data_IF_462219124503
#
_entry.id   IF_462219124503
#
_cell.length_a   1.000
_cell.length_b   1.000
_cell.length_c   1.000
_cell.angle_alpha   90.00
_cell.angle_beta   90.00
_cell.angle_gamma   90.00
#
_symmetry.space_group_name_H-M   'P 1'
#
loop_
_entity.id
_entity.type
_entity.pdbx_description
1 polymer ?
#
# COMPACT_ATOMS: atom_id res chain seq x y z
N UNK A 1 13.47 -27.27 -6.91
CA UNK A 1 12.83 -28.67 -5.94
C UNK A 1 12.10 -27.83 -5.13
N UNK A 2 12.10 -26.81 -4.39
CA UNK A 2 11.44 -26.07 -3.58
C UNK A 2 9.61 -26.58 -3.99
N UNK A 3 9.28 -25.44 -5.37
CA UNK A 3 8.22 -25.72 -5.91
C UNK A 3 7.18 -26.67 -6.20
N UNK A 4 7.96 -27.75 -5.77
CA UNK A 4 6.61 -29.03 -6.10
C UNK A 4 6.77 -29.82 -4.69
N UNK A 5 7.45 -29.30 -3.50
CA UNK A 5 7.33 -29.80 -2.23
C UNK A 5 6.46 -29.42 -1.24
N UNK A 6 5.56 -30.22 -0.27
CA UNK A 6 4.33 -29.82 0.18
C UNK A 6 4.47 -28.82 1.16
N UNK A 7 4.06 -27.57 0.91
CA UNK A 7 4.78 -26.17 2.54
C UNK A 7 3.50 -25.93 3.56
N UNK A 8 4.37 -25.83 4.28
CA UNK A 8 3.30 -25.61 5.75
C UNK A 8 2.59 -24.36 5.53
N UNK A 9 1.64 -24.67 4.95
CA UNK A 9 0.29 -23.36 4.69
C UNK A 9 -0.91 -22.95 6.03
N UNK A 10 -1.00 -21.72 6.17
CA UNK A 10 -1.92 -21.31 6.91
C UNK A 10 -3.43 -21.15 6.03
N UNK A 11 -4.67 -21.72 6.63
CA UNK A 11 -6.07 -22.19 6.05
C UNK A 11 -7.05 -21.55 7.01
N UNK A 12 -6.51 -21.18 8.13
CA UNK A 12 -7.71 -20.67 9.23
C UNK A 12 -7.12 -18.96 10.02
N UNK A 13 -7.82 -18.75 10.39
CA UNK A 13 -7.77 -17.50 11.19
C UNK A 13 -6.78 -17.71 12.79
N UNK A 14 -7.49 -18.68 13.36
CA UNK A 14 -6.78 -19.20 14.31
C UNK A 14 -5.44 -19.44 14.27
N UNK A 15 -4.90 -20.35 13.15
CA UNK A 15 -3.52 -20.64 12.70
C UNK A 15 -2.87 -19.63 12.61
N UNK A 16 -3.33 -18.34 12.06
CA UNK A 16 -2.79 -17.23 11.73
C UNK A 16 -2.39 -16.41 13.06
N UNK A 17 -3.28 -16.41 14.24
CA UNK A 17 -3.60 -15.73 15.44
C UNK A 17 -2.56 -16.42 16.16
N UNK A 18 -2.20 -18.25 15.94
CA UNK A 18 -1.04 -19.13 16.57
C UNK A 18 0.19 -18.20 16.10
N UNK A 19 0.51 -17.44 15.39
CA UNK A 19 1.52 -16.78 14.06
C UNK A 19 1.96 -16.02 15.31
N UNK A 20 0.55 -14.77 14.87
CA UNK A 20 0.73 -13.07 14.97
C UNK A 20 -0.11 -12.56 16.01
N UNK A 21 0.54 -12.78 17.69
CA UNK A 21 -0.46 -11.96 18.55
C UNK A 21 -1.23 -11.20 18.12
N UNK A 22 -2.28 -10.68 18.99
CA UNK A 22 -2.97 -9.80 18.96
C UNK A 22 -2.68 -8.38 19.15
N UNK A 23 -2.78 -7.23 18.23
CA UNK A 23 -2.50 -6.11 18.71
C UNK A 23 -3.22 -5.23 20.15
N UNK A 24 -2.12 -4.62 20.26
CA UNK A 24 -2.31 -3.56 21.49
C UNK A 24 -3.25 -2.30 21.59
N UNK A 25 -4.54 -2.30 22.66
CA UNK A 25 -5.72 -1.76 22.46
C UNK A 25 -5.68 -0.56 21.31
N UNK A 26 -4.84 0.32 21.92
CA UNK A 26 -4.39 1.33 21.30
C UNK A 26 -4.37 1.24 19.58
N UNK A 27 -4.09 0.30 19.30
CA UNK A 27 -3.78 -0.13 17.80
C UNK A 27 -5.05 -0.58 17.10
N UNK A 28 -6.01 -2.11 17.73
CA UNK A 28 -7.10 -2.42 17.40
C UNK A 28 -8.19 -1.21 17.46
N UNK A 29 -8.32 -0.05 18.17
CA UNK A 29 -9.31 0.61 18.14
C UNK A 29 -8.80 2.24 16.88
N UNK A 30 -8.01 2.26 16.64
CA UNK A 30 -7.09 3.43 15.85
C UNK A 30 -8.44 3.76 14.41
N UNK A 31 -9.06 2.54 14.40
CA UNK A 31 -9.95 3.14 13.36
C UNK A 31 -10.71 3.68 13.02
N UNK A 32 -11.33 4.61 12.55
CA UNK A 32 -12.36 5.36 12.57
C UNK A 32 -13.54 5.59 11.21
N UNK A 33 -14.41 5.82 11.48
CA UNK A 33 -15.18 6.15 10.26
C UNK A 33 -15.93 7.58 9.38
N UNK A 34 -14.66 8.05 10.30
CA UNK A 34 -14.88 9.89 9.81
C UNK A 34 -13.39 10.29 10.04
N UNK A 35 -13.19 11.56 8.94
CA UNK A 35 -11.81 12.54 8.65
C UNK A 35 -11.98 13.02 10.18
N UNK A 36 -10.75 13.15 10.56
CA UNK A 36 -10.32 14.85 11.27
C UNK A 36 -9.63 15.59 10.38
N UNK A 37 -9.44 16.97 11.53
CA UNK A 37 -8.43 18.23 10.62
C UNK A 37 -6.98 17.54 10.09
N UNK A 38 -6.22 16.26 10.72
CA UNK A 38 -5.07 15.85 10.26
C UNK A 38 -5.57 15.30 9.28
N UNK A 39 -6.40 13.76 9.28
CA UNK A 39 -6.67 13.43 8.07
C UNK A 39 -6.92 14.03 6.64
N UNK A 40 -7.86 14.99 6.96
CA UNK A 40 -8.07 16.12 5.70
C UNK A 40 -6.56 16.78 5.70
N UNK A 41 -5.54 17.07 6.43
CA UNK A 41 -4.47 18.03 6.12
C UNK A 41 -3.60 17.12 5.55
N UNK A 42 -3.53 15.31 5.73
CA UNK A 42 -2.41 15.15 4.89
C UNK A 42 -3.13 14.22 3.56
N UNK A 43 -4.17 14.16 3.31
CA UNK A 43 -4.78 14.01 1.93
C UNK A 43 -4.60 15.44 1.01
N UNK A 44 -4.71 16.40 1.31
CA UNK A 44 -4.25 18.04 0.81
C UNK A 44 -3.09 17.90 0.73
N UNK A 45 -1.70 17.38 1.32
CA UNK A 45 -0.65 17.64 1.23
C UNK A 45 0.15 15.83 0.13
N UNK A 46 -0.85 14.80 0.08
CA UNK A 46 -0.38 13.61 -0.85
C UNK A 46 -0.52 13.87 -1.98
N UNK A 47 0.36 13.80 -2.75
CA UNK A 47 0.82 14.11 -4.33
C UNK A 47 0.48 12.53 -5.19
N UNK A 48 0.24 11.60 -4.28
CA UNK A 48 0.21 9.94 -4.33
C UNK A 48 -0.95 9.02 -3.35
N UNK A 49 -1.46 8.48 -4.43
CA UNK A 49 -2.53 7.55 -3.20
C UNK A 49 -2.46 6.61 -4.56
N UNK A 50 -2.34 5.12 -3.83
CA UNK A 50 -2.66 4.14 -3.95
C UNK A 50 -4.11 3.36 -3.95
N UNK A 51 -4.63 2.64 -4.74
CA UNK A 51 -6.34 2.26 -4.86
C UNK A 51 -6.04 0.69 -5.44
N UNK A 52 -6.39 0.22 -4.33
CA UNK A 52 -7.16 -1.08 -4.04
C UNK A 52 -8.53 -1.24 -4.76
N UNK A 53 -9.07 -2.36 -5.93
CA UNK A 53 -9.93 -2.23 -6.11
C UNK A 53 -10.28 -3.81 -6.79
N UNK A 54 -11.39 -4.73 -6.39
CA UNK A 54 -11.72 -5.59 -7.49
C UNK A 54 -12.62 -5.84 -8.42
N UNK A 55 -12.04 -6.35 -9.54
CA UNK A 55 -12.54 -6.04 -10.83
C UNK A 55 -13.95 -7.49 -11.21
N UNK A 56 -14.82 -7.57 -12.67
CA UNK A 56 -15.84 -8.12 -12.48
C UNK A 56 -15.20 -9.65 -12.62
N UNK A 57 -14.68 -9.80 -12.70
CA UNK A 57 -13.74 -11.09 -12.63
C UNK A 57 -13.73 -12.67 -11.14
N UNK A 58 -13.71 -11.47 -10.42
CA UNK A 58 -13.48 -11.34 -9.12
C UNK A 58 -11.90 -11.07 -8.89
N UNK A 59 -10.97 -10.45 -9.28
CA UNK A 59 -9.51 -10.11 -9.39
C UNK A 59 -9.49 -9.14 -8.56
N UNK A 60 -8.63 -9.01 -7.11
CA UNK A 60 -7.93 -7.34 -7.09
C UNK A 60 -7.22 -7.04 -8.00
N UNK A 61 -6.97 -5.85 -8.23
CA UNK A 61 -6.44 -4.91 -8.21
C UNK A 61 -5.65 -3.82 -7.84
N UNK A 62 -4.81 -3.01 -8.43
CA UNK A 62 -4.08 -2.09 -7.57
C UNK A 62 -3.66 -1.40 -8.19
N UNK A 63 -3.87 0.00 -8.54
CA UNK A 63 -3.61 1.13 -9.53
C UNK A 63 -3.18 2.08 -8.58
N UNK A 64 -2.02 2.91 -9.27
CA UNK A 64 -1.16 4.51 -8.84
C UNK A 64 -1.86 5.68 -9.29
N UNK A 65 -2.48 6.49 -8.65
CA UNK A 65 -3.15 7.76 -8.87
C UNK A 65 -1.91 8.92 -8.65
N UNK A 66 -1.75 9.64 -9.35
CA UNK A 66 -0.87 10.98 -8.75
C UNK A 66 -1.15 12.22 -9.04
N UNK A 67 -0.68 13.54 -8.56
CA UNK A 67 -1.51 14.99 -9.22
C UNK A 67 -0.94 15.85 -8.02
N UNK A 68 -0.94 16.92 -8.32
CA UNK A 68 0.10 18.02 -7.66
C UNK A 68 -1.17 17.72 -5.62
N UNK A 69 -0.43 18.68 -5.03
CA UNK A 69 -0.96 18.39 -3.66
C UNK A 69 -1.88 18.88 -3.38
N UNK A 70 -3.55 17.81 -2.61
CA UNK A 70 -4.79 18.81 -2.81
C UNK A 70 -5.58 17.75 -4.33
N UNK A 71 -4.74 17.07 -5.56
CA UNK A 71 -5.42 16.90 -6.43
C UNK A 71 -6.72 15.93 -5.68
N UNK A 72 -6.85 15.06 -5.02
CA UNK A 72 -8.05 14.50 -3.79
C UNK A 72 -8.56 15.79 -3.28
N UNK A 73 -10.27 15.59 -3.17
CA UNK A 73 -10.71 16.47 -2.57
C UNK A 73 -11.34 15.95 -1.52
N UNK A 74 -11.78 16.28 -0.74
CA UNK A 74 -12.65 16.11 0.90
C UNK A 74 -14.32 17.12 0.78
N UNK A 75 -14.90 16.28 0.11
CA UNK A 75 -16.06 17.00 -0.12
C UNK A 75 -16.54 17.01 1.80
N UNK A 76 -16.86 16.03 2.89
CA UNK A 76 -17.19 16.05 3.99
C UNK A 76 -16.17 15.17 4.71
N UNK A 77 -16.85 15.31 6.29
CA UNK A 77 -15.66 14.24 6.97
C UNK A 77 -15.75 12.88 6.60
N UNK A 78 -16.90 12.55 5.52
CA UNK A 78 -17.15 10.51 4.98
C UNK A 78 -16.62 10.56 3.78
N UNK A 79 -16.68 11.97 2.75
CA UNK A 79 -16.60 11.58 1.47
C UNK A 79 -15.43 12.28 0.58
N UNK A 80 -14.91 11.68 -0.16
CA UNK A 80 -13.54 11.71 -0.84
C UNK A 80 -14.17 11.91 -2.21
N UNK A 81 -13.14 12.53 -3.30
CA UNK A 81 -13.82 12.53 -4.64
C UNK A 81 -12.09 12.26 -5.28
N UNK A 82 -11.73 11.36 -5.73
CA UNK A 82 -10.42 11.24 -6.11
C UNK A 82 -10.68 11.51 -8.45
N UNK A 83 -9.89 12.00 -8.45
CA UNK A 83 -9.87 12.24 -10.28
C UNK A 83 -8.97 10.88 -10.28
N UNK A 84 -9.59 10.02 -11.53
CA UNK A 84 -8.98 9.24 -12.28
C UNK A 84 -8.89 9.61 -13.45
N UNK A 85 -7.07 9.41 -13.73
CA UNK A 85 -6.22 9.77 -14.82
C UNK A 85 -6.21 8.82 -15.96
N UNK A 86 -6.32 9.00 -17.36
CA UNK A 86 -5.88 8.06 -17.86
C UNK A 86 -4.08 7.35 -17.68
N UNK A 87 -4.08 6.11 -17.48
CA UNK A 87 -2.29 5.58 -17.60
C UNK A 87 -2.02 4.33 -18.25
N UNK A 88 -1.03 3.86 -18.05
CA UNK A 88 -1.25 2.44 -18.93
C UNK A 88 -0.80 0.97 -17.63
N UNK A 89 -2.44 1.04 -17.35
CA UNK A 89 -2.76 0.22 -16.21
C UNK A 89 -2.74 -1.28 -16.57
N UNK A 90 -3.10 -2.22 -15.44
CA UNK A 90 -3.75 -3.49 -16.42
C UNK A 90 -5.05 -3.71 -16.08
N UNK A 91 -5.52 -2.47 -15.20
CA UNK A 91 -7.27 -2.10 -15.30
C UNK A 91 -7.26 -0.96 -15.02
N UNK A 92 -8.64 -0.41 -14.88
CA UNK A 92 -8.59 1.04 -14.68
C UNK A 92 -9.69 0.78 -13.64
N UNK A 93 -9.85 1.73 -12.73
CA UNK A 93 -11.33 1.54 -11.82
C UNK A 93 -12.76 1.42 -12.12
N UNK A 94 -12.73 2.65 -13.03
CA UNK A 94 -13.91 2.35 -13.58
C UNK A 94 -14.41 1.49 -14.50
N UNK A 95 -13.66 0.49 -14.71
CA UNK A 95 -14.19 -0.77 -15.06
C UNK A 95 -14.35 -1.71 -13.94
N UNK A 96 -13.53 -1.63 -12.26
CA UNK A 96 -14.28 -2.29 -11.35
C UNK A 96 -15.61 -1.67 -10.69
N UNK A 97 -15.97 -0.73 -9.88
CA UNK A 97 -16.41 -0.08 -9.31
C UNK A 97 -17.99 -0.04 -9.83
N UNK A 98 -18.02 -0.55 -11.27
CA UNK A 98 -19.90 -0.79 -11.35
C UNK A 98 -19.69 -1.80 -11.11
N UNK A 99 -19.27 -2.69 -10.62
CA UNK A 99 -19.54 -4.00 -10.31
C UNK A 99 -19.61 -4.27 -9.22
N UNK A 100 -18.27 -3.78 -8.30
CA UNK A 100 -17.66 -4.48 -6.95
C UNK A 100 -17.34 -2.74 -6.48
N UNK A 101 -18.18 -1.87 -5.24
CA UNK A 101 -17.80 -0.57 -5.43
C UNK A 101 -16.52 -1.19 -4.07
N UNK A 102 -16.52 -1.99 -3.52
CA UNK A 102 -14.90 -1.93 -2.47
C UNK A 102 -13.99 -1.17 -2.33
N UNK A 103 -13.59 -0.20 -1.93
CA UNK A 103 -12.16 0.40 -2.42
C UNK A 103 -11.21 0.12 -0.86
N UNK A 104 -9.62 -0.11 -1.04
CA UNK A 104 -8.63 0.37 -0.27
C UNK A 104 -7.68 0.99 -0.91
N UNK A 105 -7.61 2.53 0.00
CA UNK A 105 -6.87 3.12 -0.34
C UNK A 105 -5.45 4.00 0.45
N UNK A 106 -4.63 4.43 -0.31
CA UNK A 106 -3.06 4.38 1.42
C UNK A 106 -2.66 5.68 0.17
N UNK A 107 -2.65 7.10 0.92
CA UNK A 107 -2.01 8.34 0.86
C UNK A 107 -0.78 8.47 1.31
N UNK A 108 0.21 8.65 0.49
CA UNK A 108 1.55 9.14 0.69
C UNK A 108 1.95 10.14 0.49
N UNK A 109 2.51 10.88 1.44
CA UNK A 109 3.96 12.47 0.86
C UNK A 109 5.04 12.19 0.94
N UNK A 110 5.86 12.25 -0.28
CA UNK A 110 7.07 11.60 -0.93
C UNK A 110 8.04 12.85 0.76
N UNK A 111 8.77 11.99 1.28
CA UNK A 111 9.45 12.26 2.53
C UNK A 111 8.80 12.20 3.70
N UNK A 112 7.97 11.87 3.85
CA UNK A 112 6.81 11.64 5.37
C UNK A 112 6.87 10.00 5.63
N UNK A 113 7.06 9.40 6.74
CA UNK A 113 7.20 7.85 6.59
C UNK A 113 5.77 7.42 6.81
N UNK A 114 4.79 8.58 7.49
CA UNK A 114 4.04 7.66 7.69
C UNK A 114 2.59 8.08 6.42
N UNK A 115 1.43 7.23 6.76
CA UNK A 115 0.50 7.22 5.65
C UNK A 115 -0.93 6.76 5.92
N UNK A 116 -1.69 7.42 5.33
CA UNK A 116 -3.12 7.90 5.55
C UNK A 116 -3.76 6.04 4.67
N UNK A 117 -4.11 5.63 5.61
CA UNK A 117 -5.18 4.34 5.07
C UNK A 117 -6.59 4.56 4.93
N UNK A 118 -7.45 4.19 3.81
CA UNK A 118 -8.80 4.79 4.09
C UNK A 118 -9.58 3.86 3.13
N UNK A 119 -10.60 2.74 3.85
CA UNK A 119 -11.22 1.42 3.37
C UNK A 119 -12.68 2.29 3.27
N UNK A 120 -13.58 2.02 2.12
CA UNK A 120 -14.70 2.50 1.75
C UNK A 120 -15.47 1.44 0.39
N UNK A 121 -16.64 2.52 0.27
CA UNK A 121 -17.14 1.94 -1.25
C UNK A 121 -17.05 3.28 -2.19
N UNK A 122 -16.67 3.07 -3.53
CA UNK A 122 -16.35 4.08 -4.27
C UNK A 122 -17.91 3.55 -5.61
N UNK A 123 -18.00 5.17 -6.08
CA UNK A 123 -19.08 5.33 -7.21
C UNK A 123 -18.22 5.93 -8.43
N UNK A 124 -18.55 6.11 -9.72
CA UNK A 124 -18.01 6.59 -10.42
C UNK A 124 -18.88 7.85 -11.13
N UNK A 125 -18.62 8.69 -10.86
CA UNK A 125 -19.51 9.79 -11.22
C UNK A 125 -19.44 10.81 -12.47
N UNK A 126 -19.97 11.77 -13.20
CA UNK A 126 -19.99 12.32 -13.96
C UNK A 126 -19.27 12.90 -13.89
N UNK A 127 -17.66 13.86 -14.50
CA UNK A 127 -17.14 15.08 -14.02
C UNK A 127 -17.99 16.00 -14.42
N UNK A 128 -18.45 16.16 -15.70
CA UNK A 128 -19.45 17.26 -16.01
C UNK A 128 -20.09 17.76 -14.67
N UNK A 129 -20.36 16.92 -13.70
CA UNK A 129 -21.41 17.41 -12.72
C UNK A 129 -20.57 18.18 -11.59
N UNK A 130 -19.41 18.45 -11.80
CA UNK A 130 -18.29 18.87 -11.16
C UNK A 130 -17.92 20.80 -11.52
N UNK A 131 -17.71 21.19 -10.78
CA UNK A 131 -17.83 22.88 -10.88
C UNK A 131 -15.98 22.61 -11.86
N UNK A 132 -15.86 23.30 -12.60
CA UNK A 132 -14.89 23.38 -14.04
C UNK A 132 -13.65 23.75 -12.99
N UNK A 133 -13.64 24.78 -11.71
CA UNK A 133 -12.54 25.38 -11.13
C UNK A 133 -11.90 23.39 -10.65
N UNK A 134 -12.88 22.88 -9.95
CA UNK A 134 -11.91 21.47 -9.64
C UNK A 134 -11.08 20.41 -9.96
N UNK A 135 -10.94 20.78 -11.54
CA UNK A 135 -9.70 20.53 -11.82
C UNK A 135 -8.56 21.02 -12.84
N UNK A 136 -7.58 21.79 -12.07
CA UNK A 136 -6.62 23.20 -12.15
C UNK A 136 -6.04 23.28 -13.39
N UNK A 137 -5.92 21.92 -13.92
CA UNK A 137 -4.94 21.58 -15.00
C UNK A 137 -4.87 20.77 -16.09
N UNK A 138 -5.50 19.80 -15.72
CA UNK A 138 -5.71 18.04 -16.36
C UNK A 138 -7.08 17.64 -16.06
N UNK A 139 -7.96 17.71 -16.89
CA UNK A 139 -9.40 16.75 -16.80
C UNK A 139 -9.50 15.61 -16.75
N UNK A 140 -9.65 14.70 -15.09
CA UNK A 140 -9.49 13.65 -15.35
C UNK A 140 -10.20 12.42 -16.65
N UNK A 141 -10.24 11.35 -16.85
CA UNK A 141 -11.44 10.82 -17.42
C UNK A 141 -12.54 10.21 -16.86
N UNK A 142 -12.42 9.83 -15.26
CA UNK A 142 -13.62 9.98 -14.28
C UNK A 142 -13.47 10.21 -13.07
N UNK A 143 -13.99 10.54 -12.29
CA UNK A 143 -14.02 10.74 -10.96
C UNK A 143 -14.67 9.54 -9.87
N UNK A 144 -14.14 9.10 -9.10
CA UNK A 144 -14.42 8.47 -8.02
C UNK A 144 -14.60 8.86 -6.87
N UNK A 145 -15.77 9.04 -6.55
CA UNK A 145 -16.46 9.16 -5.40
C UNK A 145 -16.05 8.14 -3.98
N UNK A 146 -15.42 8.29 -2.95
CA UNK A 146 -15.38 7.62 -2.03
C UNK A 146 -16.16 7.81 -0.99
N UNK A 147 -17.37 6.96 -0.31
CA UNK A 147 -17.97 6.67 0.93
C UNK A 147 -16.78 6.09 2.21
N UNK A 148 -16.39 6.74 3.02
CA UNK A 148 -15.35 6.33 4.11
C UNK A 148 -16.19 5.17 4.65
N UNK A 149 -15.37 4.32 5.24
CA UNK A 149 -16.09 3.32 5.85
C UNK A 149 -15.17 3.13 7.22
N UNK A 150 -13.86 3.40 6.90
CA UNK A 150 -13.00 3.33 8.00
C UNK A 150 -11.53 4.23 7.39
N UNK A 151 -10.91 4.98 8.22
CA UNK A 151 -9.54 5.51 8.23
C UNK A 151 -8.49 5.77 9.45
N UNK A 152 -7.32 5.45 9.27
CA UNK A 152 -6.37 5.21 9.82
C UNK A 152 -5.22 5.42 9.24
N UNK A 153 -4.03 5.56 10.38
CA UNK A 153 -2.64 6.12 9.92
C UNK A 153 -1.84 4.54 10.34
N UNK A 154 -1.15 4.23 9.22
CA UNK A 154 -0.15 2.82 9.20
C UNK A 154 1.05 3.63 9.50
N UNK A 155 1.45 2.41 10.34
CA UNK A 155 2.64 2.44 10.59
C UNK A 155 4.32 2.61 9.73
N UNK A 156 5.20 3.24 10.04
CA UNK A 156 6.40 3.74 8.60
C UNK A 156 7.27 2.67 8.87
N UNK A 157 7.13 1.75 9.67
CA UNK A 157 8.48 0.23 9.60
C UNK A 157 8.58 0.10 7.95
N UNK A 158 7.84 -0.11 6.96
CA UNK A 158 7.65 -0.67 5.77
C UNK A 158 8.08 0.65 4.97
N UNK A 159 8.26 2.08 5.22
CA UNK A 159 9.10 3.18 4.85
C UNK A 159 10.62 3.24 4.94
N UNK A 160 10.27 2.89 6.45
CA UNK A 160 11.30 3.20 7.02
C UNK A 160 12.19 1.88 6.35
N UNK A 161 12.20 0.30 6.37
CA UNK A 161 13.03 -0.43 5.56
C UNK A 161 13.53 -0.36 4.41
N UNK A 162 12.64 0.06 3.95
CA UNK A 162 12.45 -0.10 2.42
C UNK A 162 13.37 1.17 1.73
N UNK A 163 13.48 2.84 2.71
CA UNK A 163 14.04 3.49 2.75
C UNK A 163 13.86 4.47 1.31
N UNK A 164 12.42 4.15 1.14
CA UNK A 164 11.81 4.71 -0.31
C UNK A 164 11.86 5.99 -0.52
N UNK A 165 11.77 6.99 0.42
CA UNK A 165 11.92 8.35 0.16
C UNK A 165 13.36 8.96 0.39
N UNK A 166 14.77 8.15 0.51
CA UNK A 166 15.95 8.42 0.51
C UNK A 166 16.74 8.77 -0.42
N UNK A 167 17.26 9.98 -0.57
CA UNK A 167 17.90 10.11 -1.73
C UNK A 167 19.06 9.59 -2.29
N UNK A 168 19.18 9.08 -1.22
CA UNK A 168 20.83 7.68 -1.65
C UNK A 168 20.47 6.19 -2.22
N UNK A 169 19.26 6.49 -2.21
CA UNK A 169 18.24 5.02 -2.57
C UNK A 169 17.98 5.29 -3.63
N UNK A 170 17.51 6.22 -4.76
CA UNK A 170 17.08 6.30 -5.66
C UNK A 170 18.09 6.19 -6.90
N UNK A 171 17.44 5.35 -7.84
CA UNK A 171 18.27 4.53 -8.61
C UNK A 171 18.47 5.84 -10.23
N UNK A 172 19.41 6.27 -10.60
CA UNK A 172 19.42 7.19 -11.58
C UNK A 172 18.18 6.02 -12.80
N UNK A 173 17.91 7.69 -13.60
CA UNK A 173 16.79 6.56 -14.42
C UNK A 173 17.71 5.64 -15.70
N UNK A 174 18.78 6.47 -16.27
CA UNK A 174 20.15 5.92 -16.61
C UNK A 174 20.93 4.83 -16.36
N UNK A 175 20.59 4.40 -15.24
CA UNK A 175 20.80 2.50 -14.72
C UNK A 175 20.45 1.74 -15.07
N UNK A 176 18.99 2.04 -15.77
CA UNK A 176 17.65 0.64 -15.77
C UNK A 176 17.38 0.92 -17.51
N UNK A 177 18.44 1.76 -18.05
CA UNK A 177 18.29 1.80 -19.86
C UNK A 177 17.56 0.93 -20.41
N UNK A 178 18.12 -0.27 -19.74
CA UNK A 178 17.56 -1.88 -20.86
C UNK A 178 16.40 -2.21 -20.39
N UNK A 179 15.53 -1.80 -19.29
CA UNK A 179 14.59 -1.97 -19.12
C UNK A 179 13.14 -1.21 -20.21
N UNK A 180 12.39 -2.74 -20.96
CA UNK A 180 11.25 -2.31 -21.76
C UNK A 180 10.28 -2.61 -21.01
N UNK A 181 9.29 -1.72 -21.36
CA UNK A 181 7.73 -1.98 -21.35
C UNK A 181 7.52 -3.15 -21.75
N UNK A 182 6.76 -4.09 -21.36
CA UNK A 182 5.94 -5.35 -21.37
C UNK A 182 5.02 -4.56 -23.15
N UNK A 183 5.04 -5.62 -23.58
CA UNK A 183 4.09 -4.83 -24.62
C UNK A 183 2.29 -5.22 -24.23
N UNK A 184 2.14 -5.95 -23.37
CA UNK A 184 0.97 -6.15 -22.62
C UNK A 184 1.15 -7.11 -21.20
N UNK A 185 0.47 -7.44 -21.00
CA UNK A 185 -0.08 -8.46 -19.71
C UNK A 185 0.86 -9.76 -19.77
N UNK A 186 1.69 -10.17 -19.26
CA UNK A 186 2.20 -11.66 -19.21
C UNK A 186 1.76 -12.64 -17.94
N UNK A 187 1.79 -13.40 -18.28
CA UNK A 187 1.59 -15.12 -17.01
C UNK A 187 2.87 -15.22 -16.10
N UNK A 188 3.77 -14.75 -16.58
CA UNK A 188 5.34 -15.12 -15.70
C UNK A 188 6.25 -14.15 -15.49
N UNK A 189 6.80 -13.81 -15.05
CA UNK A 189 8.37 -12.31 -15.04
C UNK A 189 8.93 -12.93 -15.92
N UNK A 190 9.43 -11.84 -17.04
CA UNK A 190 9.96 -12.07 -18.00
C UNK A 190 11.49 -11.72 -17.83
N UNK A 191 12.84 -11.12 -18.21
CA UNK A 191 13.59 -11.16 -17.71
C UNK A 191 13.52 -9.34 -17.24
N UNK A 192 12.94 -8.60 -18.30
CA UNK A 192 12.73 -7.01 -17.51
C UNK A 192 12.09 -7.32 -15.92
N UNK A 193 11.08 -7.62 -16.00
CA UNK A 193 10.23 -7.97 -14.71
C UNK A 193 10.94 -8.27 -13.60
N UNK A 194 11.93 -9.25 -13.87
CA UNK A 194 13.35 -9.81 -12.88
C UNK A 194 14.40 -8.69 -12.62
N UNK A 195 14.68 -8.17 -13.78
CA UNK A 195 15.23 -7.06 -13.49
C UNK A 195 14.91 -5.81 -12.59
N UNK A 196 13.81 -5.61 -12.49
CA UNK A 196 13.15 -4.34 -12.19
C UNK A 196 12.85 -4.70 -10.47
N UNK A 197 12.44 -6.81 -10.62
CA UNK A 197 12.17 -6.76 -9.15
C UNK A 197 13.44 -6.81 -8.53
N UNK A 198 14.53 -6.93 -8.77
CA UNK A 198 15.91 -7.06 -7.79
C UNK A 198 16.17 -5.63 -7.38
N UNK A 199 15.94 -4.77 -8.11
CA UNK A 199 16.16 -3.15 -7.45
C UNK A 199 14.98 -2.85 -6.85
N UNK A 200 13.66 -3.47 -6.92
CA UNK A 200 12.37 -2.82 -6.39
C UNK A 200 12.55 -3.25 -4.67
N UNK A 201 12.44 -1.39 -3.69
CA UNK A 201 12.24 -2.15 -2.55
C UNK A 201 10.59 -1.99 -2.05
N UNK A 202 9.70 -1.59 -2.65
CA UNK A 202 8.41 -0.96 -2.36
C UNK A 202 7.28 -1.70 -2.93
N UNK A 203 6.43 -2.47 -1.81
CA UNK A 203 5.23 -2.42 -2.83
C UNK A 203 3.75 -2.35 -2.21
N UNK A 204 3.03 -2.01 -2.59
CA UNK A 204 1.31 -2.33 -1.85
C UNK A 204 0.87 -3.55 -2.09
N UNK A 205 0.01 -4.18 -1.35
CA UNK A 205 -0.12 -5.33 -1.38
C UNK A 205 -1.92 -4.89 -1.05
N UNK A 206 -2.97 -4.92 -2.58
CA UNK A 206 -4.23 -5.03 -2.55
C UNK A 206 -4.89 -6.06 -2.44
N UNK A 207 -5.96 -5.81 -1.27
CA UNK A 207 -6.75 -7.51 -0.94
C UNK A 207 -7.89 -7.06 -1.19
N UNK A 208 -9.21 -8.09 -1.35
CA UNK A 208 -10.67 -8.07 -0.85
C UNK A 208 -10.81 -9.13 -0.74
N UNK A 209 -11.79 -9.09 0.62
CA UNK A 209 -12.66 -10.35 1.55
C UNK A 209 -13.29 -10.89 0.48
N UNK A 210 -13.76 -10.57 -0.46
CA UNK A 210 -14.61 -11.49 -1.38
C UNK A 210 -16.13 -10.69 -1.45
N UNK A 211 -16.60 -9.84 -0.37
CA UNK A 211 -17.52 -9.69 -0.46
C UNK A 211 -16.95 -8.14 -0.26
N UNK A 212 -17.41 -7.16 0.94
CA UNK A 212 -17.92 -5.40 0.72
C UNK A 212 -16.64 -4.85 1.38
N UNK A 213 -15.46 -5.59 1.34
CA UNK A 213 -14.13 -4.48 2.05
C UNK A 213 -13.16 -4.89 0.54
N UNK A 214 -11.92 -4.20 1.10
CA UNK A 214 -10.99 -4.30 0.02
C UNK A 214 -10.00 -3.30 1.24
N UNK A 215 -8.75 -3.57 1.37
CA UNK A 215 -7.84 -3.24 2.35
C UNK A 215 -6.40 -3.22 0.92
N UNK A 216 -5.53 -2.13 1.53
CA UNK A 216 -4.05 -1.96 0.80
C UNK A 216 -2.95 -1.78 1.62
N UNK A 217 -2.24 -2.55 1.87
CA UNK A 217 -0.99 -2.78 2.86
C UNK A 217 0.25 -2.40 2.24
N UNK A 218 1.40 -1.58 2.83
CA UNK A 218 2.25 -1.18 2.10
C UNK A 218 3.31 -2.49 2.71
N UNK A 219 4.40 -2.63 1.67
CA UNK A 219 5.18 -3.47 2.32
C UNK A 219 6.88 -3.27 1.49
N UNK A 220 7.70 -3.06 2.76
CA UNK A 220 8.49 -1.93 1.96
C UNK A 220 10.07 -3.12 2.59
N UNK A 221 10.82 -3.07 2.32
CA UNK A 221 12.57 -3.94 2.54
C UNK A 221 13.72 -3.25 1.62
N UNK A 222 15.18 -3.51 1.89
CA UNK A 222 15.91 -3.31 0.96
C UNK A 222 16.01 -3.97 -0.47
N UNK A 223 16.33 -3.54 -1.63
CA UNK A 223 16.35 -4.21 -3.30
C UNK A 223 16.53 -5.43 -2.81
N UNK A 224 16.09 -6.37 -3.62
CA UNK A 224 16.47 -7.76 -3.65
C UNK A 224 15.61 -8.58 -2.23
N UNK A 225 14.97 -8.18 -1.71
CA UNK A 225 13.82 -8.84 -0.81
C UNK A 225 13.05 -9.68 -0.83
N UNK A 226 12.21 -8.91 -2.05
CA UNK A 226 11.26 -9.72 -2.79
C UNK A 226 11.15 -10.68 -3.54
N UNK A 227 11.63 -12.20 -3.03
CA UNK A 227 12.05 -13.64 -3.89
C UNK A 227 10.87 -13.86 -4.82
N UNK A 228 11.59 -14.73 -6.17
CA UNK A 228 10.98 -15.73 -6.64
C UNK A 228 11.39 -16.73 -6.55
N UNK A 229 10.73 -17.78 -6.40
CA UNK A 229 11.36 -19.26 -6.30
C UNK A 229 11.32 -20.02 -7.64
N UNK A 230 10.14 -19.36 -8.53
CA UNK A 230 10.53 -19.43 -10.16
C UNK A 230 9.97 -18.07 -10.75
N UNK A 231 9.61 -18.11 -12.31
CA UNK A 231 8.81 -17.15 -13.05
C UNK A 231 7.50 -17.13 -12.48
N UNK A 232 6.93 -17.83 -11.78
CA UNK A 232 5.45 -17.74 -11.65
C UNK A 232 5.16 -17.77 -10.24
N UNK A 233 6.37 -17.44 -9.24
CA UNK A 233 5.85 -18.18 -7.64
C UNK A 233 6.79 -16.66 -7.10
N UNK A 234 6.07 -15.81 -6.41
CA UNK A 234 6.47 -14.45 -5.85
C UNK A 234 6.07 -14.60 -4.40
N UNK A 235 7.53 -14.49 -3.38
CA UNK A 235 7.53 -14.60 -1.84
C UNK A 235 7.69 -13.00 -1.84
N UNK A 236 7.10 -12.66 -0.09
CA UNK A 236 7.08 -11.17 0.50
C UNK A 236 7.51 -11.98 1.86
N UNK A 237 8.25 -11.20 2.38
CA UNK A 237 8.54 -11.65 3.59
C UNK A 237 6.99 -10.65 4.87
N UNK A 238 6.34 -11.26 6.42
CA UNK A 238 5.71 -10.30 6.75
C UNK A 238 6.19 -10.15 7.69
N UNK A 239 6.95 -8.71 7.65
CA UNK A 239 7.43 -8.05 8.75
C UNK A 239 7.21 -7.68 10.07
N UNK A 240 7.70 -7.76 11.12
CA UNK A 240 7.21 -7.06 12.39
C UNK A 240 6.66 -5.71 11.69
N UNK A 241 5.39 -5.68 12.65
CA UNK A 241 4.29 -4.30 12.57
C UNK A 241 3.02 -4.57 13.44
N UNK A 242 2.46 -3.89 12.71
CA UNK A 242 1.12 -3.23 13.78
C UNK A 242 0.50 -4.45 14.26
N UNK A 243 0.39 -5.62 13.71
CA UNK A 243 -0.10 -6.98 14.02
C UNK A 243 -1.89 -6.52 13.69
N UNK A 244 -1.98 -5.67 12.89
CA UNK A 244 -3.38 -5.88 12.57
C UNK A 244 -2.99 -6.43 11.37
N UNK A 245 -3.81 -7.67 10.62
CA UNK A 245 -3.84 -8.93 9.78
C UNK A 245 -5.09 -8.72 8.55
N UNK A 246 -5.84 -7.74 8.50
CA UNK A 246 -6.57 -7.24 7.94
C UNK A 246 -6.37 -8.00 6.17
N UNK A 247 -5.28 -7.52 5.46
CA UNK A 247 -4.81 -7.98 4.22
C UNK A 247 -4.66 -9.52 4.14
N UNK A 248 -4.03 -9.97 5.53
CA UNK A 248 -4.01 -11.80 5.51
C UNK A 248 -5.89 -12.49 6.08
N UNK A 249 -6.27 -11.84 6.57
CA UNK A 249 -8.20 -12.11 6.96
C UNK A 249 -8.76 -12.21 5.79
N UNK A 250 -8.11 -11.32 4.53
CA UNK A 250 -8.89 -11.04 3.10
C UNK A 250 -8.26 -12.17 2.39
N UNK A 251 -6.80 -12.29 2.09
CA UNK A 251 -6.45 -13.86 1.55
C UNK A 251 -7.24 -14.79 1.75
N UNK A 252 -7.47 -15.23 3.26
CA UNK A 252 -8.04 -16.46 4.04
C UNK A 252 -9.30 -16.80 3.62
N UNK A 253 -10.05 -15.56 3.22
CA UNK A 253 -11.32 -15.46 2.73
C UNK A 253 -11.74 -15.56 1.10
N UNK A 254 -10.62 -14.76 0.62
CA UNK A 254 -11.00 -14.81 -0.66
C UNK A 254 -9.13 -14.15 -1.57
N UNK A 255 -8.42 -15.98 -1.62
CA UNK A 255 -7.08 -16.17 -2.12
C UNK A 255 -6.78 -15.01 -3.06
N UNK A 256 -6.87 -14.20 -3.28
CA UNK A 256 -6.43 -12.96 -4.69
C UNK A 256 -6.04 -11.80 -3.74
N UNK A 257 -4.85 -11.55 -4.30
CA UNK A 257 -4.44 -9.90 -4.50
C UNK A 257 -3.60 -9.34 -5.42
N UNK A 258 -3.59 -8.02 -5.17
CA UNK A 258 -2.75 -7.32 -6.38
C UNK A 258 -1.43 -6.46 -6.08
N UNK A 259 -0.72 -6.49 -6.61
CA UNK A 259 0.78 -5.77 -5.75
C UNK A 259 1.20 -5.27 -7.12
N UNK A 260 1.67 -3.65 -6.63
CA UNK A 260 2.53 -2.63 -7.40
C UNK A 260 3.81 -2.31 -6.72
N UNK A 261 4.94 -2.09 -7.56
CA UNK A 261 6.24 -2.66 -7.22
C UNK A 261 6.90 -1.10 -7.67
N UNK A 262 7.50 -0.43 -6.86
CA UNK A 262 8.16 0.78 -7.00
C UNK A 262 9.86 0.77 -6.50
N UNK A 263 10.53 1.68 -7.34
CA UNK A 263 11.60 1.33 -7.40
C UNK A 263 12.05 3.13 -7.15
N UNK A 264 12.45 3.24 -6.48
CA UNK A 264 12.87 4.80 -5.82
C UNK A 264 13.95 5.42 -7.08
N UNK A 265 13.43 6.77 -7.43
CA UNK A 265 14.24 7.42 -8.61
C UNK A 265 13.83 7.13 -10.31
N UNK A 266 12.23 5.91 -10.03
CA UNK A 266 12.01 5.39 -11.90
C UNK A 266 10.57 5.48 -11.72
N UNK A 267 9.40 5.66 -12.69
CA UNK A 267 8.79 5.96 -13.33
C UNK A 267 8.13 4.62 -13.59
N UNK A 268 8.40 3.88 -13.97
CA UNK A 268 8.46 2.48 -14.32
C UNK A 268 7.72 1.93 -12.97
N UNK A 269 6.31 1.05 -13.02
CA UNK A 269 6.06 0.32 -11.87
C UNK A 269 5.71 -1.33 -12.43
N UNK A 270 5.74 -2.19 -11.48
CA UNK A 270 5.39 -3.76 -11.90
C UNK A 270 4.35 -3.87 -11.37
N UNK A 271 3.26 -4.83 -12.24
CA UNK A 271 2.02 -5.35 -11.38
C UNK A 271 2.20 -6.33 -11.55
N UNK A 272 1.48 -6.97 -10.17
CA UNK A 272 1.59 -8.66 -10.15
C UNK A 272 -0.02 -9.02 -9.55
N UNK A 273 -0.41 -9.76 -10.52
CA UNK A 273 -1.99 -10.40 -9.54
C UNK A 273 -1.96 -11.88 -9.53
N UNK A 274 -2.42 -12.18 -8.51
CA UNK A 274 -1.94 -13.60 -8.42
C UNK A 274 -3.11 -14.79 -7.82
N UNK A 275 -2.74 -15.72 -6.75
CA UNK A 275 -3.91 -16.29 -6.07
C UNK A 275 -2.34 -16.00 -4.74
N UNK A 276 -3.56 -16.13 -3.48
CA UNK A 276 -2.38 -15.61 -2.66
C UNK A 276 -2.23 -16.86 -1.31
N UNK A 277 -1.32 -17.35 -0.66
CA UNK A 277 -1.63 -18.18 0.58
C UNK A 277 -0.62 -17.64 1.49
N UNK A 278 -0.97 -18.13 2.93
CA UNK A 278 0.26 -17.72 3.75
C UNK A 278 0.97 -18.96 3.79
N UNK A 279 2.39 -18.97 4.50
CA UNK A 279 3.13 -20.00 5.25
C UNK A 279 4.07 -19.70 5.66
N UNK A 280 4.08 -20.53 6.67
CA UNK A 280 5.33 -20.90 8.28
C UNK A 280 6.70 -21.66 7.79
N UNK A 281 6.11 -22.27 6.21
CA UNK A 281 7.46 -23.23 5.99
C UNK A 281 8.84 -22.79 6.13
N UNK A 282 10.14 -23.42 6.96
CA UNK A 282 10.62 -22.91 6.98
C UNK A 282 11.84 -22.77 6.22
N UNK A 283 11.82 -23.16 5.43
CA UNK A 283 12.82 -23.11 3.84
C UNK A 283 12.04 -22.00 3.24
N UNK A 284 11.21 -21.42 3.16
CA UNK A 284 10.70 -20.51 2.06
C UNK A 284 11.02 -19.00 3.51
N UNK A 285 10.38 -19.51 4.65
CA UNK A 285 11.03 -17.93 5.49
C UNK A 285 12.49 -17.95 5.53
N UNK A 286 13.45 -19.09 5.40
CA UNK A 286 15.30 -18.38 5.53
C UNK A 286 15.36 -17.42 3.86
N UNK A 287 14.49 -18.08 3.06
CA UNK A 287 14.93 -17.74 1.81
C UNK A 287 14.32 -15.90 1.90
N UNK A 288 13.46 -16.03 3.07
CA UNK A 288 12.77 -14.65 2.87
C UNK A 288 13.47 -13.75 4.05
N UNK A 289 14.51 -14.16 4.60
CA UNK A 289 15.30 -13.70 5.93
C UNK A 289 16.25 -12.10 5.25
N UNK A 290 16.24 -11.73 6.05
CA UNK A 290 16.86 -10.08 6.00
C UNK A 290 17.56 -9.71 7.10
N UNK A 291 19.16 -9.64 7.15
CA UNK A 291 20.19 -9.37 8.09
C UNK A 291 20.00 -11.08 9.14
N UNK A 292 19.91 -11.98 8.62
CA UNK A 292 19.74 -13.38 9.58
C UNK A 292 18.55 -13.65 10.14
N UNK A 293 17.47 -12.77 9.92
CA UNK A 293 15.97 -12.88 10.26
C UNK A 293 15.22 -13.40 9.79
N UNK A 294 14.85 -14.21 10.14
CA UNK A 294 13.24 -14.58 9.46
C UNK A 294 12.29 -13.96 9.49
N UNK A 295 11.25 -13.56 8.74
CA UNK A 295 9.76 -13.00 9.07
C UNK A 295 9.24 -14.23 9.94
N UNK A 296 8.45 -13.82 10.40
CA UNK A 296 7.41 -14.99 11.03
C UNK A 296 5.95 -15.39 10.32
N UNK A 297 5.76 -15.29 9.03
CA UNK A 297 5.05 -15.50 7.60
C UNK A 297 5.55 -15.26 7.04
N UNK A 298 5.33 -16.13 5.88
CA UNK A 298 5.49 -15.66 4.12
C UNK A 298 4.26 -15.57 3.75
N UNK A 299 4.21 -14.63 2.48
CA UNK A 299 2.87 -14.64 1.48
C UNK A 299 3.23 -14.84 0.10
N UNK A 300 2.81 -16.28 -0.26
CA UNK A 300 3.28 -16.81 -0.99
C UNK A 300 2.26 -15.97 -2.34
N UNK A 301 2.53 -15.80 -3.62
CA UNK A 301 1.65 -15.32 -4.74
C UNK A 301 1.82 -16.47 -5.87
N UNK A 302 0.72 -17.04 -6.13
CA UNK A 302 0.95 -17.87 -7.49
C UNK A 302 0.31 -16.98 -8.85
N UNK A 303 1.50 -16.24 -9.18
CA UNK A 303 1.61 -15.19 -10.18
C UNK A 303 0.73 -15.74 -11.34
N UNK A 304 -0.59 -14.82 -11.95
CA UNK A 304 -1.53 -14.83 -12.44
C UNK A 304 -1.22 -13.96 -14.01
N UNK A 305 -0.72 -12.77 -13.24
CA UNK A 305 -0.76 -11.48 -14.36
C UNK A 305 0.33 -10.60 -13.50
N UNK A 306 1.53 -10.24 -14.42
CA UNK A 306 2.43 -9.10 -14.60
C UNK A 306 2.64 -8.46 -15.41
N UNK A 307 2.77 -7.05 -15.35
CA UNK A 307 2.87 -6.06 -16.40
C UNK A 307 3.54 -5.10 -15.49
N UNK A 308 4.68 -4.47 -16.58
CA UNK A 308 5.79 -3.79 -16.13
C UNK A 308 5.59 -2.28 -17.16
N UNK A 309 5.06 -1.28 -16.98
CA UNK A 309 4.54 -0.33 -17.44
C UNK A 309 5.03 1.01 -17.36
N UNK A 310 5.42 1.76 -17.95
CA UNK A 310 5.12 3.28 -17.17
C UNK A 310 3.94 4.14 -16.40
N UNK A 311 4.46 4.83 -15.49
CA UNK A 311 3.43 4.92 -14.81
C UNK A 311 3.28 6.83 -14.95
N UNK A 312 2.27 7.89 -15.57
CA UNK A 312 1.82 8.87 -15.40
C UNK A 312 1.98 9.66 -14.45
N UNK A 313 1.03 8.64 -13.30
CA UNK A 313 0.81 9.35 -11.97
C UNK A 313 2.07 9.45 -11.28
N UNK A 314 3.13 8.38 -11.55
CA UNK A 314 4.58 9.19 -10.59
C UNK A 314 4.78 10.29 -10.79
N UNK A 315 5.08 10.59 -12.25
CA UNK A 315 5.97 11.78 -12.90
C UNK A 315 4.68 12.80 -12.55
N UNK A 316 3.32 12.79 -12.59
CA UNK A 316 2.49 13.89 -12.65
C UNK A 316 2.32 14.47 -10.79
N UNK A 317 2.83 13.20 -9.62
CA UNK A 317 3.33 13.80 -8.25
C UNK A 317 4.28 13.92 -7.84
N UNK A 318 5.43 14.10 -9.30
CA UNK A 318 6.87 14.47 -8.83
C UNK A 318 7.48 13.87 -7.33
N UNK A 319 7.19 12.43 -7.65
CA UNK A 319 7.37 11.67 -6.56
C UNK A 319 8.92 11.58 -6.30
N UNK A 320 9.78 12.00 -7.07
CA UNK A 320 11.19 11.51 -7.19
C UNK A 320 11.99 12.85 -7.05
N UNK A 321 11.61 13.80 -6.88
CA UNK A 321 12.05 15.43 -7.26
C UNK A 321 11.69 15.95 -5.86
N UNK A 322 13.11 15.61 -5.31
CA UNK A 322 13.44 15.79 -3.69
C UNK A 322 12.75 17.22 -3.66
N UNK A 323 13.09 18.32 -4.36
CA UNK A 323 12.82 19.28 -4.27
C UNK A 323 10.91 19.53 -3.88
N UNK A 324 10.17 18.98 -4.20
CA UNK A 324 8.84 19.34 -4.00
C UNK A 324 8.16 18.61 -2.76
N UNK A 325 9.16 17.94 -1.91
CA UNK A 325 8.84 17.44 -0.88
C UNK A 325 8.60 18.54 0.32
N UNK A 326 7.60 18.65 1.08
CA UNK A 326 7.22 19.02 2.01
C UNK A 326 8.15 19.09 3.87
N UNK A 327 8.33 19.96 4.40
CA UNK A 327 9.24 19.76 5.67
C UNK A 327 8.33 18.78 6.15
N UNK A 328 8.72 17.33 6.55
CA UNK A 328 8.05 16.70 7.75
C UNK A 328 7.63 17.32 9.00
N UNK A 329 8.38 18.34 8.86
CA UNK A 329 8.62 18.68 10.78
C UNK A 329 6.62 19.75 10.78
N UNK A 330 6.51 19.93 9.85
CA UNK A 330 5.31 20.65 9.43
C UNK A 330 4.02 19.98 9.60
N UNK A 331 4.27 18.50 9.78
CA UNK A 331 3.09 17.88 10.21
C UNK A 331 3.19 17.35 11.76
N UNK A 332 1.97 17.42 12.17
CA UNK A 332 1.91 16.51 13.67
C UNK A 332 2.50 15.42 13.36
N UNK A 333 3.61 15.03 14.80
CA UNK A 333 3.82 13.62 14.85
C UNK A 333 2.78 12.44 14.86
N UNK A 334 3.20 11.45 14.65
CA UNK A 334 2.20 10.09 15.09
C UNK A 334 1.14 10.55 16.58
N UNK A 335 2.38 10.90 17.30
CA UNK A 335 2.08 10.58 18.44
C UNK A 335 0.66 12.25 19.15
N UNK A 336 1.23 12.52 18.28
CA UNK A 336 0.40 14.26 18.12
C UNK A 336 -1.28 13.41 17.79
N UNK A 337 -0.80 13.31 16.49
CA UNK A 337 -2.33 12.45 15.74
C UNK A 337 -3.23 11.63 16.80
N UNK A 338 -2.36 10.51 17.30
CA UNK A 338 -3.12 9.87 18.49
C UNK A 338 -3.59 10.58 19.28
N UNK A 339 -3.23 11.42 20.37
CA UNK A 339 -3.65 12.17 21.22
C UNK A 339 -5.08 12.85 20.61
N UNK A 340 -4.52 13.52 19.54
CA UNK A 340 -6.01 14.56 19.02
C UNK A 340 -7.12 13.11 18.61
N UNK A 341 -6.68 12.82 17.74
CA UNK A 341 -7.79 11.29 17.69
C UNK A 341 -8.51 10.83 19.20
N UNK A 342 -7.70 10.23 20.55
CA UNK A 342 -8.76 10.16 21.35
C UNK A 342 -8.83 10.87 22.04
N UNK A 343 -8.94 12.23 22.14
CA UNK A 343 -9.98 13.14 22.36
C UNK A 343 -11.12 13.73 21.67
N UNK A 344 -10.77 13.37 20.06
CA UNK A 344 -12.06 13.63 18.97
C UNK A 344 -12.82 12.56 19.29
N UNK A 345 -12.62 11.65 19.87
CA UNK A 345 -13.42 10.12 20.08
C UNK A 345 -14.15 9.90 21.10
N UNK A 346 -13.45 10.39 22.39
CA UNK A 346 -13.91 10.09 23.93
C UNK A 346 -13.07 8.71 24.07
N UNK A 347 -11.94 8.10 23.54
CA UNK A 347 -11.48 7.38 23.78
C UNK A 347 -10.13 7.39 24.95
N UNK A 348 -10.23 8.56 25.67
CA UNK A 348 -9.23 8.49 26.46
C UNK A 348 -8.93 7.63 27.43
N UNK A 349 -9.70 7.26 27.72
CA UNK A 349 -9.83 6.05 28.99
C UNK A 349 -9.06 4.80 28.32
N UNK A 350 -8.52 4.77 27.24
CA UNK A 350 -8.29 3.45 26.67
C UNK A 350 -6.83 3.55 27.34
N UNK A 351 -6.44 1.95 27.71
CA UNK A 351 -5.01 1.71 28.82
C UNK A 351 -3.70 2.34 27.64
N UNK A 352 -3.53 3.92 27.34
CA UNK A 352 -2.55 4.17 26.52
C UNK A 352 -1.30 4.51 27.44
N UNK A 353 0.46 4.59 26.59
CA UNK A 353 1.07 4.86 27.35
C UNK A 353 0.90 6.59 27.62
N UNK A 354 1.69 7.29 28.95
CA UNK A 354 1.60 9.04 28.63
C UNK A 354 2.61 9.08 27.30
N UNK A 355 2.17 10.41 26.43
CA UNK A 355 1.99 10.85 25.28
C UNK A 355 3.76 11.17 24.94
N UNK A 356 4.41 11.00 26.14
CA UNK A 356 5.96 11.45 26.09
C UNK A 356 6.81 9.72 26.05
N UNK A 357 5.59 8.78 26.65
CA UNK A 357 6.22 7.48 26.09
C UNK A 357 6.07 6.77 24.58
N UNK A 358 4.63 7.22 24.46
CA UNK A 358 4.40 7.29 22.90
C UNK A 358 5.02 8.05 22.09
N UNK A 359 5.73 9.08 21.67
CA UNK A 359 6.98 9.90 21.14
C UNK A 359 8.03 9.07 20.69
N UNK A 360 8.93 8.26 22.35
CA UNK A 360 9.33 7.82 22.38
C UNK A 360 9.68 6.42 21.71
N UNK A 361 8.62 5.31 21.81
CA UNK A 361 8.22 4.35 21.30
C UNK A 361 8.30 4.55 19.74
N UNK A 362 7.42 5.65 19.53
CA UNK A 362 7.21 6.07 17.78
C UNK A 362 8.56 6.65 17.46
N UNK A 363 9.49 6.78 18.05
CA UNK A 363 10.78 7.69 17.48
C UNK A 363 11.24 6.70 16.40
N UNK A 364 11.93 7.72 15.28
CA UNK A 364 12.47 6.83 14.26
C UNK A 364 14.10 5.64 14.91
N UNK A 365 13.97 6.04 15.91
CA UNK A 365 15.56 5.44 16.62
C UNK A 365 14.82 3.89 17.36
N UNK A 366 13.33 4.07 17.79
CA UNK A 366 12.98 3.39 18.28
C UNK A 366 12.33 2.08 17.33
N UNK A 367 11.78 2.44 16.37
CA UNK A 367 11.40 1.94 15.03
C UNK A 367 12.27 0.96 14.37
N UNK A 368 13.25 1.93 14.25
CA UNK A 368 14.93 1.15 13.77
C UNK A 368 15.31 -0.36 14.50
N UNK A 369 15.44 -0.60 15.93
CA UNK A 369 15.49 -1.21 16.69
C UNK A 369 14.59 -2.42 16.07
N UNK A 370 13.59 -2.03 16.01
CA UNK A 370 12.54 -3.49 15.62
C UNK A 370 12.00 -3.73 14.29
N UNK A 371 12.41 -3.70 13.31
CA UNK A 371 12.55 -3.77 11.64
C UNK A 371 12.29 -5.10 11.41
N UNK A 372 13.48 -5.94 11.85
CA UNK A 372 13.08 -6.95 11.83
C UNK A 372 13.16 -8.14 12.80
#
# INVERSE_FOLDING_TARGET
MLSQQPHQLIETEEALRARISLPIPLIAEKKSERLFDHDRSFIALSPLLCLTTRGPDGNADVSIHGGKHGFVQVVNEKTLLVPLFADRRLRNPQEDIPTHSEVGLIFMIPGVTETLRINGSGTIIDKHELPDTFFSEEQPDAVLQVEIAENYFQCPKALLRSRLWKPDVQVAPSSLVHLEETSGPLTAFDDDCLSFLEHACFTFLGTCNGKKEADISPRGDPPGAFKLLNRKVLLIGDRPGNRLVDSHRNVLQHPRAALVFLIPGISLVLTVQGRVRLTTDGDILELLAIQGKKPVLGVWIDVETVFLSHSQALERAQVWDTRTYIDPDALPSLAEKITSWLKATGKENLPIPPIEMLQAMLSEEALKKELY
#
